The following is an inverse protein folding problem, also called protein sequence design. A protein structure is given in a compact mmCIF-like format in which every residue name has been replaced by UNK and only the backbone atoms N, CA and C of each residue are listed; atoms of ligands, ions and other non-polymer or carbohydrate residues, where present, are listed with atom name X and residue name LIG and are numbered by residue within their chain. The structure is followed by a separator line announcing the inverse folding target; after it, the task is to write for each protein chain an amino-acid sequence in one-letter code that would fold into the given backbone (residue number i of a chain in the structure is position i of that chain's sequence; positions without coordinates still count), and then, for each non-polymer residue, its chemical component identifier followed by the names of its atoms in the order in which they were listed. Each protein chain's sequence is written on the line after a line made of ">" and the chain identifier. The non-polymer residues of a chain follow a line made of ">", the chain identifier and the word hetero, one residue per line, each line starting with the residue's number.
data_IF_106022356971
#
_entry.id   IF_106022356971
#
_cell.length_a   1.000
_cell.length_b   1.000
_cell.length_c   1.000
_cell.angle_alpha   90.00
_cell.angle_beta   90.00
_cell.angle_gamma   90.00
#
_symmetry.space_group_name_H-M   'P 1'
#
loop_
_entity.id
_entity.type
_entity.pdbx_description
1 polymer ?
#
# COMPACT_ATOMS: atom_id res chain seq x y z
N UNK A 1 18.86 35.84 46.23
CA UNK A 1 19.87 34.68 45.83
C UNK A 1 18.63 33.99 45.25
N UNK A 2 18.62 34.02 44.00
CA UNK A 2 17.81 33.62 42.92
C UNK A 2 18.32 32.27 42.04
N UNK A 3 17.34 31.09 42.83
CA UNK A 3 18.45 29.96 41.82
C UNK A 3 17.31 29.35 40.72
N UNK A 4 18.09 28.72 39.91
CA UNK A 4 17.53 29.46 38.63
C UNK A 4 17.63 27.58 38.31
N UNK A 5 16.31 27.32 37.85
CA UNK A 5 15.85 25.98 37.48
C UNK A 5 15.23 25.50 35.72
N UNK A 6 16.29 25.01 35.90
CA UNK A 6 16.37 24.82 34.08
C UNK A 6 14.92 24.01 33.07
N UNK A 7 14.28 24.65 32.50
CA UNK A 7 13.55 23.95 31.48
C UNK A 7 14.43 22.81 31.18
N UNK A 8 13.94 21.38 31.35
CA UNK A 8 13.82 19.92 30.46
C UNK A 8 12.89 20.32 29.52
N UNK A 9 13.15 20.63 28.44
CA UNK A 9 12.21 20.33 27.39
C UNK A 9 12.17 19.19 26.33
N UNK A 10 11.69 17.91 27.50
CA UNK A 10 11.74 16.34 26.81
C UNK A 10 11.25 17.05 25.12
N UNK A 11 12.20 16.43 24.30
CA UNK A 11 11.83 16.31 23.12
C UNK A 11 11.54 14.86 22.67
N UNK A 12 10.68 14.42 23.16
CA UNK A 12 10.51 12.75 22.90
C UNK A 12 9.55 12.83 21.98
N UNK A 13 9.15 12.29 20.77
CA UNK A 13 7.58 12.17 19.47
C UNK A 13 6.77 11.76 20.30
N UNK A 14 5.90 12.59 21.35
CA UNK A 14 4.96 11.50 21.52
C UNK A 14 3.91 11.22 20.31
N UNK A 15 4.09 10.47 20.22
CA UNK A 15 3.26 9.69 19.34
C UNK A 15 2.32 9.00 19.70
N UNK A 16 1.47 9.60 20.75
CA UNK A 16 0.23 8.77 21.06
C UNK A 16 -0.79 8.55 20.06
N UNK A 17 -1.60 7.42 20.20
CA UNK A 17 -2.44 7.45 19.09
C UNK A 17 -4.02 8.25 19.73
N UNK A 18 -3.75 9.65 19.26
CA UNK A 18 -5.13 10.22 19.88
C UNK A 18 -6.03 10.02 19.32
N UNK A 19 -6.78 9.19 19.95
CA UNK A 19 -8.96 8.88 19.23
C UNK A 19 -9.08 7.37 19.35
N UNK A 20 -9.46 7.46 20.95
CA UNK A 20 -11.12 6.71 20.78
C UNK A 20 -12.01 7.06 20.05
N UNK A 21 -11.94 6.89 18.61
CA UNK A 21 -13.22 7.47 17.52
C UNK A 21 -13.02 7.68 16.21
N UNK A 22 -11.84 7.75 15.94
CA UNK A 22 -11.08 7.76 14.80
C UNK A 22 -10.72 6.21 13.95
N UNK A 23 -11.69 5.86 13.49
CA UNK A 23 -10.96 4.66 12.71
C UNK A 23 -9.70 4.56 11.64
N UNK A 24 -8.19 4.61 12.34
CA UNK A 24 -6.99 5.11 11.28
C UNK A 24 -7.18 4.17 9.98
N UNK A 25 -6.40 4.69 9.25
CA UNK A 25 -6.32 3.79 7.77
C UNK A 25 -5.71 2.54 8.16
N UNK A 26 -6.24 1.28 7.33
CA UNK A 26 -5.10 0.16 7.50
C UNK A 26 -4.41 0.32 6.03
N UNK A 27 -2.78 -0.20 6.71
CA UNK A 27 -2.07 0.07 5.78
C UNK A 27 -1.07 -1.41 5.34
N UNK A 28 -2.10 -2.12 4.37
CA UNK A 28 -1.82 -3.41 4.11
C UNK A 28 -0.74 -3.90 2.92
N UNK A 29 -0.05 -4.85 3.28
CA UNK A 29 1.13 -5.26 1.77
C UNK A 29 1.01 -6.79 1.64
N UNK A 30 0.29 -6.88 0.60
CA UNK A 30 0.73 -8.69 0.02
C UNK A 30 1.83 -8.27 -0.59
N UNK A 31 2.48 -9.79 -1.09
CA UNK A 31 3.66 -10.16 -1.31
C UNK A 31 4.54 -10.88 -1.39
N UNK A 32 5.72 -10.80 -1.54
CA UNK A 32 7.19 -12.28 -1.48
C UNK A 32 7.93 -11.54 -0.14
N UNK A 33 8.38 -12.22 0.75
CA UNK A 33 8.69 -12.33 2.07
C UNK A 33 9.67 -11.04 2.24
N UNK A 34 10.59 -10.91 1.15
CA UNK A 34 11.64 -9.91 1.14
C UNK A 34 10.36 -8.51 1.14
N UNK A 35 9.66 -8.22 0.08
CA UNK A 35 9.03 -7.23 0.45
C UNK A 35 8.33 -7.10 1.83
N UNK A 36 6.85 -7.97 2.11
CA UNK A 36 6.79 -7.91 3.03
C UNK A 36 7.38 -7.26 4.83
N UNK A 37 8.96 -7.96 4.69
CA UNK A 37 10.02 -7.65 5.51
C UNK A 37 10.03 -6.11 5.79
N UNK A 38 10.36 -5.70 4.79
CA UNK A 38 10.27 -4.86 4.68
C UNK A 38 9.44 -3.24 5.29
N UNK A 39 8.36 -3.46 4.71
CA UNK A 39 6.54 -3.27 4.94
C UNK A 39 6.49 -2.89 6.36
N UNK A 40 6.75 -4.58 7.29
CA UNK A 40 6.43 -4.49 8.57
C UNK A 40 7.05 -3.61 9.49
N UNK A 41 8.78 -3.43 9.20
CA UNK A 41 9.08 -2.43 9.90
C UNK A 41 8.55 -0.98 10.11
N UNK A 42 7.82 -0.15 8.94
CA UNK A 42 7.01 0.92 9.37
C UNK A 42 5.48 0.57 9.60
N UNK A 43 5.45 -0.27 10.53
CA UNK A 43 3.62 -0.58 10.52
C UNK A 43 2.69 -1.35 10.05
N UNK A 44 3.01 -1.83 8.76
CA UNK A 44 2.08 -2.29 7.71
C UNK A 44 1.62 -3.56 8.31
N UNK A 45 0.57 -4.31 8.29
CA UNK A 45 0.28 -5.33 7.82
C UNK A 45 0.70 -6.07 7.26
N UNK A 46 1.28 -7.57 6.93
CA UNK A 46 1.87 -7.87 6.49
C UNK A 46 1.76 -9.46 6.01
N UNK A 47 1.09 -9.84 4.94
CA UNK A 47 1.08 -11.13 4.30
C UNK A 47 1.65 -11.54 3.36
N UNK A 48 2.73 -12.40 3.60
CA UNK A 48 4.07 -12.62 3.45
C UNK A 48 3.09 -14.20 2.40
N UNK A 49 3.57 -14.48 0.68
CA UNK A 49 3.28 -15.25 0.41
C UNK A 49 1.75 -15.02 0.18
N UNK A 50 1.54 -14.46 -0.22
CA UNK A 50 -0.36 -14.26 -0.51
C UNK A 50 -0.49 -14.67 -1.90
N UNK A 51 -1.94 -15.00 -1.67
CA UNK A 51 -2.83 -15.97 -3.04
C UNK A 51 -3.80 -14.92 -3.44
N UNK A 52 -3.88 -15.23 -4.66
CA UNK A 52 -5.02 -14.38 -5.32
C UNK A 52 -6.52 -14.69 -4.31
N UNK A 53 -6.48 -15.68 -3.65
CA UNK A 53 -7.89 -15.85 -3.15
C UNK A 53 -7.88 -15.10 -1.61
N UNK A 54 -6.46 -14.66 -1.08
CA UNK A 54 -6.54 -13.87 0.02
C UNK A 54 -6.53 -12.76 -0.47
N UNK A 55 -6.42 -12.03 -1.26
CA UNK A 55 -6.82 -11.03 -1.87
C UNK A 55 -8.23 -10.94 -1.66
N UNK A 56 -8.97 -11.59 -2.49
CA UNK A 56 -10.47 -12.03 -2.48
C UNK A 56 -11.25 -12.02 -1.27
N UNK A 57 -10.64 -12.77 -0.38
CA UNK A 57 -10.91 -12.36 1.38
C UNK A 57 -11.06 -11.25 2.12
N UNK A 58 -9.72 -10.59 1.73
CA UNK A 58 -8.82 -9.34 2.15
C UNK A 58 -10.36 -8.32 2.02
N UNK A 59 -10.09 -8.44 0.85
CA UNK A 59 -11.07 -7.29 -0.09
C UNK A 59 -12.69 -7.77 0.13
N UNK A 60 -13.12 -8.77 1.06
CA UNK A 60 -14.34 -8.80 0.92
C UNK A 60 -14.78 -8.49 2.79
N UNK A 61 -13.72 -8.71 3.43
CA UNK A 61 -13.39 -8.14 4.83
C UNK A 61 -13.79 -6.74 4.79
N UNK A 62 -13.16 -5.83 3.88
CA UNK A 62 -12.63 -4.53 3.90
C UNK A 62 -13.88 -4.00 3.83
N UNK A 63 -14.80 -4.49 2.44
CA UNK A 63 -15.93 -3.49 2.04
C UNK A 63 -17.36 -4.36 3.33
N UNK A 64 -16.90 -5.68 3.88
CA UNK A 64 -18.28 -5.61 4.84
C UNK A 64 -17.76 -4.77 5.62
N UNK A 65 -17.08 -4.73 6.27
CA UNK A 65 -17.00 -3.63 8.11
C UNK A 65 -16.05 -2.32 7.40
N UNK A 66 -16.46 -1.88 6.20
CA UNK A 66 -16.36 -0.27 5.54
C UNK A 66 -14.98 0.57 5.97
N UNK A 67 -14.41 -0.38 6.37
CA UNK A 67 -13.21 -0.35 6.58
C UNK A 67 -12.06 0.97 5.66
N UNK A 68 -11.00 1.70 6.14
CA UNK A 68 -10.40 2.67 5.22
C UNK A 68 -9.38 1.83 5.07
N UNK A 69 -8.22 1.79 4.11
CA UNK A 69 -7.79 0.78 3.73
C UNK A 69 -5.95 1.06 2.00
N UNK A 70 -5.31 0.94 2.44
CA UNK A 70 -4.35 1.30 1.73
C UNK A 70 -4.01 -0.07 1.15
N UNK A 71 -4.27 -0.84 -0.02
CA UNK A 71 -3.56 -2.19 -0.19
C UNK A 71 -2.54 -2.17 -1.41
N UNK A 72 -1.28 -2.56 -0.79
CA UNK A 72 0.12 -2.68 -1.41
C UNK A 72 0.20 -4.25 -1.79
N UNK A 73 0.33 -4.57 -3.42
CA UNK A 73 0.26 -5.87 -3.99
C UNK A 73 1.48 -5.81 -4.97
N UNK A 74 1.78 -6.57 -5.14
CA UNK A 74 2.80 -7.55 -5.73
C UNK A 74 2.35 -7.47 -7.28
N UNK A 75 2.71 -7.51 -8.26
CA UNK A 75 2.31 -7.08 -9.89
C UNK A 75 1.45 -8.62 -10.29
N UNK A 76 1.78 -10.01 -9.65
CA UNK A 76 1.22 -11.07 -9.90
C UNK A 76 0.07 -11.14 -9.29
N UNK A 77 -0.34 -10.30 -7.99
CA UNK A 77 -0.99 -10.61 -7.30
C UNK A 77 -2.32 -9.16 -7.67
N UNK A 78 -1.86 -7.85 -8.08
CA UNK A 78 -2.64 -6.60 -8.41
C UNK A 78 -3.03 -7.08 -9.92
N UNK A 79 -2.71 -8.16 -10.71
CA UNK A 79 -2.97 -8.09 -12.41
C UNK A 79 -3.90 -9.35 -12.20
N UNK A 80 -4.23 -9.96 -10.98
CA UNK A 80 -5.18 -11.21 -11.39
C UNK A 80 -6.29 -11.36 -11.90
N UNK A 81 -7.24 -12.22 -12.14
CA UNK A 81 -8.40 -11.85 -12.81
C UNK A 81 -9.50 -11.88 -11.73
N UNK A 82 -9.19 -11.72 -10.72
CA UNK A 82 -10.65 -11.52 -9.94
C UNK A 82 -11.61 -10.34 -10.05
N UNK A 83 -12.49 -11.06 -9.99
CA UNK A 83 -13.73 -9.58 -10.40
C UNK A 83 -14.18 -8.29 -9.22
N UNK A 84 -13.65 -8.84 -7.91
CA UNK A 84 -13.63 -7.81 -6.60
C UNK A 84 -12.37 -7.30 -6.51
N UNK A 85 -11.25 -7.74 -7.13
CA UNK A 85 -10.01 -6.32 -7.55
C UNK A 85 -10.49 -5.73 -7.96
N UNK A 86 -11.09 -5.53 -9.24
CA UNK A 86 -11.36 -4.91 -10.37
C UNK A 86 -12.64 -4.10 -10.05
N UNK A 87 -13.22 -4.54 -9.37
CA UNK A 87 -14.16 -3.52 -8.64
C UNK A 87 -14.02 -2.89 -7.73
N UNK A 88 -13.56 -3.19 -6.77
CA UNK A 88 -12.82 -2.14 -5.51
C UNK A 88 -11.98 -0.82 -5.97
N UNK A 89 -11.48 -1.36 -7.40
CA UNK A 89 -10.35 -0.45 -7.44
C UNK A 89 -11.32 0.64 -8.29
N UNK A 90 -12.55 0.29 -8.94
CA UNK A 90 -13.36 0.96 -9.93
C UNK A 90 -13.66 2.02 -8.73
N UNK A 91 -14.86 1.22 -7.93
CA UNK A 91 -16.49 1.88 -6.82
C UNK A 91 -15.93 2.19 -6.03
N UNK A 92 -14.67 1.74 -5.29
CA UNK A 92 -14.18 2.03 -3.53
C UNK A 92 -14.13 3.28 -3.57
N UNK A 93 -14.52 4.22 -2.83
CA UNK A 93 -13.73 5.41 -2.40
C UNK A 93 -13.22 5.45 -0.63
N UNK A 94 -12.86 3.87 0.04
CA UNK A 94 -12.16 3.93 1.26
C UNK A 94 -11.00 2.73 1.09
N UNK A 95 -11.12 2.36 0.15
CA UNK A 95 -9.89 1.63 -0.30
C UNK A 95 -8.97 1.70 -1.66
N UNK A 96 -7.67 2.13 -1.12
CA UNK A 96 -6.74 2.85 -2.52
C UNK A 96 -5.82 1.39 -2.72
N UNK A 97 -5.60 0.47 -4.07
CA UNK A 97 -5.09 -0.26 -4.11
C UNK A 97 -3.55 -0.34 -5.00
N UNK A 98 -2.70 -0.39 -5.01
CA UNK A 98 -1.38 0.09 -5.18
C UNK A 98 -0.34 -0.92 -5.42
N UNK A 99 0.18 -1.14 -6.93
CA UNK A 99 0.91 -2.21 -7.07
C UNK A 99 2.90 -1.64 -6.56
N UNK A 100 3.30 -2.64 -6.32
CA UNK A 100 4.57 -2.38 -6.05
C UNK A 100 6.08 -3.37 -6.69
N UNK A 101 7.00 -2.93 -6.93
CA UNK A 101 7.50 -3.36 -8.07
C UNK A 101 7.77 -4.96 -7.41
N UNK A 102 8.63 -6.04 -7.77
CA UNK A 102 9.25 -6.71 -7.21
C UNK A 102 10.41 -6.43 -7.18
N UNK A 103 11.29 -6.62 -5.87
CA UNK A 103 12.49 -6.68 -5.29
C UNK A 103 13.86 -7.20 -6.23
N UNK A 104 13.74 -8.28 -6.74
CA UNK A 104 14.63 -9.58 -7.08
C UNK A 104 14.41 -8.78 -8.98
N UNK A 105 13.72 -8.07 -9.23
CA UNK A 105 13.51 -7.97 -10.60
C UNK A 105 13.11 -6.25 -11.03
N UNK A 106 13.51 -5.33 -10.09
CA UNK A 106 12.90 -3.65 -10.70
C UNK A 106 12.57 -3.35 -12.02
N UNK A 107 13.32 -3.87 -12.96
CA UNK A 107 14.43 -3.33 -14.51
C UNK A 107 12.69 -4.13 -15.19
N UNK A 108 12.43 -5.41 -15.19
CA UNK A 108 11.14 -6.06 -15.59
C UNK A 108 9.97 -5.37 -15.46
N UNK A 109 9.79 -4.55 -14.27
CA UNK A 109 8.28 -3.61 -13.80
C UNK A 109 7.48 -3.17 -15.17
N UNK A 110 6.72 -3.30 -15.53
CA UNK A 110 5.95 -2.29 -16.73
C UNK A 110 4.30 -1.87 -16.19
N UNK A 111 4.44 -0.49 -15.42
CA UNK A 111 3.23 -0.02 -15.03
C UNK A 111 1.76 -0.20 -15.87
N UNK A 112 1.05 -0.66 -15.75
CA UNK A 112 -0.43 -0.57 -16.31
C UNK A 112 -0.79 0.87 -17.13
N UNK A 113 -0.46 1.88 -16.73
CA UNK A 113 -0.03 3.36 -17.42
C UNK A 113 0.37 3.12 -18.86
N UNK A 114 1.48 2.76 -18.41
CA UNK A 114 2.38 2.52 -19.90
C UNK A 114 1.40 1.98 -21.35
N UNK A 115 0.75 0.78 -21.33
CA UNK A 115 0.45 -0.01 -21.86
C UNK A 115 -0.82 1.33 -22.31
N UNK A 116 -1.80 2.34 -21.80
CA UNK A 116 -2.82 3.34 -21.82
C UNK A 116 -1.84 4.45 -22.33
N UNK A 117 -0.88 4.60 -21.99
CA UNK A 117 -0.10 5.88 -22.81
C UNK A 117 0.32 5.21 -24.30
N UNK A 118 1.11 4.30 -24.43
CA UNK A 118 1.08 4.08 -25.37
C UNK A 118 -0.17 3.75 -26.60
N UNK A 119 -1.25 3.44 -25.84
CA UNK A 119 -2.58 3.15 -26.91
C UNK A 119 -3.64 4.53 -27.41
N UNK A 120 -2.97 6.05 -26.46
CA UNK A 120 -3.78 7.06 -26.78
C UNK A 120 -2.70 7.93 -26.81
N UNK A 121 -1.20 7.66 -26.74
CA UNK A 121 -0.13 8.68 -27.49
C UNK A 121 0.50 8.48 -28.21
N UNK A 122 0.82 6.91 -28.03
CA UNK A 122 1.78 6.62 -29.05
C UNK A 122 3.02 5.47 -28.45
N UNK A 123 3.70 4.83 -28.74
CA UNK A 123 4.61 4.56 -28.30
C UNK A 123 5.75 5.23 -27.71
N UNK A 124 6.28 6.55 -28.80
CA UNK A 124 6.77 7.81 -28.73
C UNK A 124 6.60 8.74 -27.92
N UNK A 125 5.86 8.52 -26.89
CA UNK A 125 5.16 8.96 -25.94
C UNK A 125 6.09 8.76 -24.17
N UNK A 126 6.54 7.46 -24.55
CA UNK A 126 7.07 6.77 -23.47
C UNK A 126 8.89 7.27 -23.54
N UNK A 127 9.35 7.52 -22.51
CA UNK A 127 11.03 7.67 -22.55
C UNK A 127 11.90 6.32 -22.80
N UNK A 128 12.87 6.28 -23.98
CA UNK A 128 13.44 5.39 -23.60
C UNK A 128 14.27 4.83 -22.92
N UNK A 129 14.24 3.53 -22.02
CA UNK A 129 14.88 3.03 -21.36
C UNK A 129 16.53 3.17 -21.63
N UNK A 130 17.46 3.60 -20.62
CA UNK A 130 18.91 4.00 -20.99
C UNK A 130 19.57 2.95 -19.97
#
# INVERSE_FOLDING_TARGET
>A
MAKKEILRFSTEPKLEPSGEGEVGTRLIVMGSPALTEGFALIGFETWPNATEDDVEKLLEELEKSQEKALVLLEPGLSRGQSGRLSRVRAESPRIIITEVPPLQAPGDYHPAVEDLVTKVLGQSALEEKK
#
